data_IF_818712141813
#
_entry.id   IF_818712141813
#
_cell.length_a   1.000
_cell.length_b   1.000
_cell.length_c   1.000
_cell.angle_alpha   90.00
_cell.angle_beta   90.00
_cell.angle_gamma   90.00
#
_symmetry.space_group_name_H-M   'P 1'
#
loop_
_entity.id
_entity.type
_entity.pdbx_description
1 polymer ?
#
# COMPACT_ATOMS: atom_id res chain seq x y z
N UNK A 1 19.27 -13.70 -7.92
CA UNK A 1 18.45 -15.53 -8.02
C UNK A 1 17.27 -14.88 -8.99
N UNK A 2 16.58 -15.24 -9.54
CA UNK A 2 15.38 -14.79 -10.00
C UNK A 2 14.19 -14.99 -9.38
N UNK A 3 12.98 -14.38 -9.03
CA UNK A 3 12.34 -14.78 -8.25
C UNK A 3 11.41 -16.19 -8.67
N UNK A 4 11.20 -16.86 -7.90
CA UNK A 4 10.19 -18.02 -8.62
C UNK A 4 8.90 -18.12 -7.87
N UNK A 5 8.25 -17.89 -9.10
CA UNK A 5 6.53 -17.83 -8.61
C UNK A 5 5.78 -18.94 -8.65
N UNK A 6 5.08 -18.98 -7.59
CA UNK A 6 4.46 -20.12 -7.06
C UNK A 6 3.35 -20.09 -7.10
N UNK A 7 2.32 -20.63 -8.13
CA UNK A 7 0.78 -20.54 -7.92
C UNK A 7 -0.04 -21.39 -6.85
N UNK A 8 -0.38 -20.19 -6.05
CA UNK A 8 -1.66 -21.59 -4.98
C UNK A 8 -2.60 -21.49 -5.35
N UNK A 9 -3.57 -22.89 -4.88
CA UNK A 9 -4.87 -22.89 -4.94
C UNK A 9 -5.87 -22.86 -3.79
N UNK A 10 -4.96 -21.77 -2.47
CA UNK A 10 -5.65 -22.18 -1.30
C UNK A 10 -6.37 -21.09 -0.64
N UNK A 11 -7.32 -20.83 -0.64
CA UNK A 11 -8.53 -19.80 0.44
C UNK A 11 -8.93 -18.59 -0.13
N UNK A 12 -10.18 -19.08 -0.94
CA UNK A 12 -10.91 -18.25 0.01
C UNK A 12 -11.18 -16.87 0.21
N UNK A 13 -11.47 -16.01 -0.28
CA UNK A 13 -11.71 -14.36 0.72
C UNK A 13 -11.73 -12.88 -0.79
N UNK A 14 -11.01 -13.37 -1.40
CA UNK A 14 -10.66 -12.33 -2.61
C UNK A 14 -11.68 -12.80 -4.06
N UNK A 15 -12.68 -14.06 -3.55
CA UNK A 15 -13.13 -14.65 -4.91
C UNK A 15 -14.21 -14.07 -6.25
N UNK A 16 -14.91 -12.77 -5.82
CA UNK A 16 -15.33 -11.87 -6.68
C UNK A 16 -14.36 -11.34 -7.90
N UNK A 17 -12.81 -11.60 -7.65
CA UNK A 17 -12.49 -11.20 -9.32
C UNK A 17 -11.67 -12.94 -9.87
N UNK A 18 -12.17 -13.67 -9.15
CA UNK A 18 -11.01 -14.85 -9.66
C UNK A 18 -11.68 -16.30 -9.77
N UNK A 19 -12.73 -15.75 -10.58
CA UNK A 19 -13.66 -17.14 -11.30
C UNK A 19 -12.74 -17.83 -12.05
N UNK A 20 -11.60 -17.58 -12.12
CA UNK A 20 -10.78 -18.62 -13.24
C UNK A 20 -10.11 -19.87 -12.58
N UNK A 21 -11.12 -21.17 -13.72
CA UNK A 21 -10.26 -22.64 -13.36
C UNK A 21 -9.05 -22.25 -14.17
N UNK A 22 -8.28 -23.38 -13.56
CA UNK A 22 -7.48 -23.42 -13.71
C UNK A 22 -6.56 -23.81 -15.52
N UNK A 23 -7.30 -23.27 -16.17
CA UNK A 23 -7.16 -23.54 -17.58
C UNK A 23 -6.60 -21.95 -18.32
N UNK A 24 -6.78 -20.94 -17.16
CA UNK A 24 -6.12 -20.01 -17.60
C UNK A 24 -5.08 -19.30 -16.83
N UNK A 25 -3.97 -19.13 -17.06
CA UNK A 25 -2.93 -18.85 -16.51
C UNK A 25 -2.70 -17.44 -15.80
N UNK A 26 -3.73 -16.40 -16.29
CA UNK A 26 -3.92 -15.45 -15.82
C UNK A 26 -4.83 -15.10 -14.48
N UNK A 27 -5.29 -16.05 -14.55
CA UNK A 27 -6.87 -15.70 -13.36
C UNK A 27 -6.27 -16.57 -12.05
N UNK A 28 -4.63 -16.88 -11.86
CA UNK A 28 -4.26 -17.64 -11.09
C UNK A 28 -3.60 -16.73 -9.95
N UNK A 29 -3.64 -16.34 -8.63
CA UNK A 29 -2.78 -15.65 -8.14
C UNK A 29 -1.80 -16.23 -8.16
N UNK A 30 -0.54 -15.30 -8.03
CA UNK A 30 0.92 -15.71 -8.42
C UNK A 30 1.79 -15.29 -6.92
N UNK A 31 2.33 -15.65 -6.50
CA UNK A 31 3.53 -15.50 -4.95
C UNK A 31 4.48 -15.91 -5.23
N UNK A 32 5.45 -14.52 -5.66
CA UNK A 32 7.01 -15.01 -5.09
C UNK A 32 7.50 -14.71 -3.88
N UNK A 33 8.14 -15.66 -3.42
CA UNK A 33 8.73 -15.71 -2.35
C UNK A 33 9.96 -15.33 -1.99
N UNK A 34 10.52 -14.53 -2.88
CA UNK A 34 11.80 -13.85 -2.93
C UNK A 34 12.05 -12.32 -3.26
N UNK A 35 10.88 -12.08 -3.02
CA UNK A 35 10.78 -10.31 -3.99
C UNK A 35 11.87 -9.91 -2.72
N UNK A 36 13.30 -9.69 -2.94
CA UNK A 36 14.19 -8.99 -2.03
C UNK A 36 14.00 -7.43 -2.60
N UNK A 37 14.16 -6.85 -1.18
CA UNK A 37 14.06 -5.39 -1.72
C UNK A 37 12.46 -4.37 -1.24
N UNK A 38 12.85 -2.98 -0.03
CA UNK A 38 11.89 -2.58 -0.12
C UNK A 38 12.13 -1.09 -0.96
N UNK A 39 10.69 -0.85 -1.77
CA UNK A 39 10.85 0.77 -2.78
C UNK A 39 10.18 1.73 -1.66
N UNK A 40 9.67 1.18 -0.57
CA UNK A 40 9.13 2.50 0.29
C UNK A 40 8.84 1.97 1.87
N UNK A 41 9.24 2.62 2.76
CA UNK A 41 9.27 2.06 4.24
C UNK A 41 8.48 3.46 4.69
N UNK A 42 7.78 3.08 6.11
CA UNK A 42 7.46 3.81 7.39
C UNK A 42 8.60 5.17 7.51
N UNK A 43 9.81 4.63 7.48
CA UNK A 43 10.53 5.94 8.43
C UNK A 43 10.63 6.91 6.71
N UNK A 44 10.99 5.90 5.58
CA UNK A 44 10.98 6.53 4.43
C UNK A 44 9.47 7.98 4.22
N UNK A 45 8.61 7.26 4.75
CA UNK A 45 6.98 8.27 4.60
C UNK A 45 7.55 9.50 6.07
N UNK A 46 8.10 9.17 7.21
CA UNK A 46 8.23 9.96 8.04
C UNK A 46 9.32 10.60 7.95
N UNK A 47 10.74 10.66 7.01
CA UNK A 47 11.58 11.59 6.41
C UNK A 47 11.14 12.57 5.57
N UNK A 48 9.55 11.72 4.77
CA UNK A 48 9.05 12.76 3.55
C UNK A 48 8.49 14.41 3.88
N UNK A 49 7.54 13.54 5.51
CA UNK A 49 6.68 14.72 6.05
C UNK A 49 7.58 15.22 6.53
N UNK A 50 9.11 14.95 7.02
CA UNK A 50 9.98 16.06 7.56
C UNK A 50 10.67 16.98 6.63
N UNK A 51 10.89 16.29 5.54
CA UNK A 51 11.61 17.12 4.26
C UNK A 51 10.52 18.26 3.46
N UNK A 52 9.90 17.84 2.83
CA UNK A 52 8.71 18.53 2.41
C UNK A 52 7.55 19.27 3.15
N UNK A 53 7.71 19.22 4.56
CA UNK A 53 6.84 19.68 5.37
C UNK A 53 5.23 18.85 5.18
N UNK A 54 4.01 19.43 6.43
CA UNK A 54 3.35 18.82 6.11
C UNK A 54 2.15 18.71 4.81
N UNK A 55 1.53 17.14 4.93
CA UNK A 55 1.10 16.77 3.18
C UNK A 55 -0.38 17.08 3.62
N UNK A 56 -1.44 17.16 2.54
CA UNK A 56 -3.13 17.80 3.13
C UNK A 56 -3.16 16.36 3.26
N UNK A 57 -4.17 15.73 3.94
CA UNK A 57 -4.70 14.56 4.89
C UNK A 57 -5.63 14.31 3.58
N UNK A 58 -6.46 14.64 2.78
CA UNK A 58 -7.22 14.05 1.82
C UNK A 58 -6.66 14.63 0.43
N UNK A 59 -6.99 12.89 -0.65
CA UNK A 59 -6.21 13.46 -1.37
C UNK A 59 -4.77 12.96 -1.89
N UNK A 60 -3.99 12.86 -0.39
CA UNK A 60 -2.71 11.90 -0.49
C UNK A 60 -2.81 11.09 0.62
N UNK A 61 -3.64 10.82 1.70
CA UNK A 61 -3.41 9.15 2.02
C UNK A 61 -5.01 9.15 3.16
N UNK A 62 -5.23 7.75 3.49
CA UNK A 62 -6.54 7.50 4.20
C UNK A 62 -5.64 6.70 5.86
N UNK A 63 -6.11 7.19 6.52
CA UNK A 63 -5.15 6.12 8.17
C UNK A 63 -6.35 5.50 8.73
N UNK A 64 -5.89 4.32 8.88
CA UNK A 64 -7.45 3.18 8.95
C UNK A 64 -7.30 2.32 9.57
N UNK A 65 -8.00 1.32 10.72
CA UNK A 65 -7.39 0.30 11.22
C UNK A 65 -8.77 -0.46 11.25
N UNK A 66 -8.41 -1.79 11.09
CA UNK A 66 -10.11 -2.78 11.45
C UNK A 66 -10.15 -3.17 13.47
N UNK A 67 -11.06 -2.77 13.06
CA UNK A 67 -11.78 -3.41 14.64
C UNK A 67 -12.20 -4.90 14.51
N UNK A 68 -10.84 -5.71 15.10
CA UNK A 68 -11.23 -7.09 15.38
C UNK A 68 -12.13 -7.82 16.33
N UNK A 69 -12.45 -6.66 17.01
CA UNK A 69 -13.29 -7.34 18.59
C UNK A 69 -14.92 -7.20 18.20
N UNK A 70 -15.27 -6.01 16.39
CA UNK A 70 -16.24 -6.18 16.42
C UNK A 70 -16.49 -6.55 14.91
N UNK A 71 -16.33 -7.63 14.68
CA UNK A 71 -17.13 -7.97 12.97
C UNK A 71 -15.69 -7.19 11.95
N UNK A 72 -14.45 -7.27 12.09
CA UNK A 72 -13.62 -6.73 11.18
C UNK A 72 -14.39 -5.27 10.82
N UNK A 73 -14.84 -4.02 11.39
CA UNK A 73 -15.18 -3.01 10.99
C UNK A 73 -14.31 -2.37 10.52
N UNK A 74 -13.82 -0.99 9.85
CA UNK A 74 -12.95 -0.41 9.53
C UNK A 74 -13.33 0.82 10.16
N UNK A 75 -12.62 1.30 11.14
CA UNK A 75 -12.10 2.74 11.06
C UNK A 75 -11.71 3.66 11.07
N UNK A 76 -11.73 4.74 10.48
CA UNK A 76 -10.81 5.71 9.78
C UNK A 76 -10.73 6.69 11.01
N UNK A 77 -8.65 7.05 10.99
CA UNK A 77 -8.81 7.68 11.92
C UNK A 77 -9.30 9.43 11.62
N UNK A 78 -9.67 9.89 12.78
CA UNK A 78 -10.58 11.75 12.57
C UNK A 78 -8.69 12.29 11.95
N UNK A 79 -8.95 13.34 10.99
CA UNK A 79 -7.93 13.94 10.16
C UNK A 79 -7.25 14.75 11.43
N UNK A 80 -6.31 15.54 10.95
CA UNK A 80 -5.72 16.50 11.43
C UNK A 80 -6.92 17.83 11.73
N UNK A 81 -7.05 18.84 12.58
CA UNK A 81 -7.72 19.64 12.82
C UNK A 81 -7.42 20.96 11.30
N UNK A 82 -6.49 21.22 10.83
CA UNK A 82 -5.52 21.74 10.45
C UNK A 82 -5.68 21.31 8.51
N UNK A 83 -6.43 19.90 8.64
CA UNK A 83 -6.12 18.95 7.53
C UNK A 83 -4.86 18.34 7.26
N UNK A 84 -3.81 18.81 7.91
CA UNK A 84 -2.21 18.88 7.58
C UNK A 84 -1.71 17.34 8.53
N UNK A 85 -1.41 16.53 7.60
CA UNK A 85 -0.38 15.23 8.62
C UNK A 85 0.78 15.54 8.97
N UNK A 86 1.39 15.48 9.72
CA UNK A 86 2.75 15.91 9.97
C UNK A 86 3.39 14.48 10.49
N UNK A 87 4.26 14.32 10.33
CA UNK A 87 5.22 13.14 10.98
C UNK A 87 4.93 12.78 12.09
N UNK A 88 4.43 13.61 13.30
CA UNK A 88 4.15 13.08 14.57
C UNK A 88 2.95 12.60 14.61
N UNK A 89 1.98 13.38 13.66
CA UNK A 89 0.53 12.56 13.54
C UNK A 89 0.67 11.38 13.63
N UNK A 90 1.55 11.12 11.98
CA UNK A 90 1.27 9.46 11.66
C UNK A 90 1.78 8.75 12.53
N UNK A 91 2.85 9.04 13.26
CA UNK A 91 3.74 8.65 14.14
C UNK A 91 2.53 7.63 15.38
N UNK A 92 1.92 8.80 15.75
CA UNK A 92 0.96 8.67 16.56
C UNK A 92 -0.16 7.68 16.31
N UNK A 93 -0.77 7.86 15.42
CA UNK A 93 -1.54 6.97 14.75
C UNK A 93 -1.41 5.54 14.26
N UNK A 94 -0.22 5.02 13.90
CA UNK A 94 0.70 4.08 13.77
C UNK A 94 1.00 3.52 15.04
N UNK A 95 1.40 4.43 16.33
CA UNK A 95 0.95 3.44 17.68
C UNK A 95 0.25 3.28 17.98
N UNK A 96 -1.33 3.67 17.42
CA UNK A 96 -2.75 3.27 17.69
C UNK A 96 -2.88 1.73 17.10
N UNK A 97 -2.14 1.62 16.03
CA UNK A 97 -2.16 -0.03 15.43
C UNK A 97 -3.10 0.58 13.79
N UNK A 98 -3.16 2.07 13.98
CA UNK A 98 -3.95 2.36 12.39
C UNK A 98 -2.46 1.98 11.17
N UNK A 99 -3.20 1.28 10.17
CA UNK A 99 -2.76 1.28 8.60
C UNK A 99 -3.19 2.34 7.63
N UNK A 100 -1.58 3.26 7.33
CA UNK A 100 -1.38 4.41 6.21
C UNK A 100 -1.38 3.61 4.89
N UNK A 101 -2.68 4.04 4.31
CA UNK A 101 -2.76 3.93 3.21
C UNK A 101 -1.76 5.52 2.27
N UNK A 102 -0.70 5.34 1.85
CA UNK A 102 -0.92 6.69 0.74
C UNK A 102 -0.85 6.38 -0.60
N UNK A 103 -1.69 7.81 -1.42
CA UNK A 103 -1.87 7.51 -3.01
C UNK A 103 -0.73 8.07 -3.55
N UNK A 104 -0.67 7.78 -4.96
CA UNK A 104 0.15 7.93 -5.66
C UNK A 104 2.17 8.27 -4.91
N UNK A 105 2.33 7.11 -4.50
CA UNK A 105 3.90 7.62 -3.92
C UNK A 105 4.99 7.78 -4.68
N UNK A 106 4.51 7.54 -5.73
CA UNK A 106 5.24 7.87 -7.16
C UNK A 106 5.78 9.75 -7.36
N UNK A 107 4.93 10.40 -6.80
CA UNK A 107 5.46 11.88 -6.99
C UNK A 107 6.15 12.16 -5.87
N UNK A 108 7.07 11.22 -4.81
CA UNK A 108 7.74 11.29 -3.76
C UNK A 108 8.57 10.19 -3.96
N UNK A 109 9.05 9.08 -4.85
CA UNK A 109 9.75 8.43 -4.79
C UNK A 109 10.46 8.16 -6.49
N UNK A 110 11.64 8.79 -6.74
CA UNK A 110 11.94 8.60 -8.03
C UNK A 110 12.29 7.06 -8.41
N UNK A 111 12.42 5.76 -7.62
CA UNK A 111 12.81 4.45 -7.55
C UNK A 111 11.38 4.05 -8.01
N UNK A 112 10.12 4.49 -7.43
CA UNK A 112 9.06 4.00 -7.81
C UNK A 112 8.19 4.91 -9.25
N UNK A 113 8.57 5.88 -9.25
CA UNK A 113 8.10 6.60 -10.83
C UNK A 113 9.14 5.87 -11.81
N UNK A 114 10.24 6.20 -11.87
CA UNK A 114 10.70 4.88 -13.10
C UNK A 114 9.87 3.78 -12.67
N UNK A 115 9.86 3.14 -12.01
CA UNK A 115 9.41 1.28 -12.35
C UNK A 115 8.14 2.01 -12.71
N UNK A 116 7.18 2.33 -12.64
CA UNK A 116 5.79 2.57 -12.59
C UNK A 116 5.72 2.92 -14.31
N UNK A 117 6.79 3.96 -14.89
CA UNK A 117 6.96 4.52 -15.62
C UNK A 117 7.25 3.47 -17.24
N UNK A 118 8.37 2.46 -16.60
CA UNK A 118 8.60 1.19 -17.41
C UNK A 118 7.42 0.50 -17.83
N UNK A 119 6.74 0.07 -16.39
CA UNK A 119 5.75 -0.83 -16.53
C UNK A 119 4.13 -0.33 -17.77
N UNK A 120 3.91 1.09 -17.31
CA UNK A 120 3.20 1.92 -18.59
C UNK A 120 4.00 1.32 -20.07
N UNK A 121 4.69 1.61 -20.31
CA UNK A 121 5.12 1.27 -21.49
C UNK A 121 5.30 -0.46 -21.93
N UNK A 122 5.58 -0.71 -20.69
CA UNK A 122 5.02 -2.32 -21.04
C UNK A 122 3.97 -2.89 -21.33
N UNK A 123 2.81 -2.53 -20.56
CA UNK A 123 1.48 -2.70 -20.62
C UNK A 123 0.67 -1.87 -21.55
N UNK A 124 1.08 -0.52 -21.95
CA UNK A 124 0.13 0.38 -23.05
C UNK A 124 -0.68 0.74 -22.47
N UNK A 125 -0.45 1.14 -21.04
CA UNK A 125 -2.14 1.16 -19.82
C UNK A 125 -1.39 2.31 -18.95
N UNK A 126 -2.12 3.35 -18.18
CA UNK A 126 -2.07 3.88 -16.90
C UNK A 126 -1.44 2.85 -15.81
N UNK A 127 -0.48 3.08 -14.97
CA UNK A 127 -0.23 2.12 -13.58
C UNK A 127 -0.07 2.87 -12.70
N UNK A 128 -1.08 3.12 -11.70
CA UNK A 128 -0.84 3.63 -10.22
C UNK A 128 -0.31 2.54 -9.38
N UNK A 129 0.01 3.47 -8.24
CA UNK A 129 0.17 2.75 -6.99
C UNK A 129 -0.35 3.02 -5.99
N UNK A 130 -0.29 2.58 -4.48
CA UNK A 130 -0.67 2.87 -3.36
C UNK A 130 0.28 1.67 -2.40
N UNK A 131 0.67 2.54 -1.52
CA UNK A 131 1.28 2.06 0.13
C UNK A 131 0.17 1.74 1.17
N UNK A 132 0.47 0.46 1.79
CA UNK A 132 -0.32 0.21 2.79
C UNK A 132 1.11 -0.40 4.09
N UNK A 133 0.55 0.74 5.10
CA UNK A 133 1.86 0.88 5.67
C UNK A 133 1.02 0.37 7.02
N UNK A 134 1.27 -1.22 7.74
CA UNK A 134 0.83 -1.41 8.97
C UNK A 134 1.70 -1.66 10.00
N UNK A 135 1.75 -1.02 11.18
CA UNK A 135 2.33 -1.83 12.61
C UNK A 135 2.11 -3.59 12.81
N UNK A 136 3.12 -3.97 13.35
CA UNK A 136 3.00 -4.93 13.71
C UNK A 136 2.33 -5.07 14.87
N UNK A 137 1.00 -6.18 15.13
CA UNK A 137 0.60 -6.00 15.82
C UNK A 137 -0.79 -6.97 15.03
#
# INVERSE_FOLDING_TARGET
VAPKLIRRKDHAYYDALTTGTGSTPEQIPLSAKEAQGCLFSHERLLQLLREKGPLPYEGTMRVVRANLAEGHERVEAEPPLDGLVTAEWITTKFGQGYTVQLFRPQVHCDRLWSLLAALETRFDCLVGASIYLTPSG
#
